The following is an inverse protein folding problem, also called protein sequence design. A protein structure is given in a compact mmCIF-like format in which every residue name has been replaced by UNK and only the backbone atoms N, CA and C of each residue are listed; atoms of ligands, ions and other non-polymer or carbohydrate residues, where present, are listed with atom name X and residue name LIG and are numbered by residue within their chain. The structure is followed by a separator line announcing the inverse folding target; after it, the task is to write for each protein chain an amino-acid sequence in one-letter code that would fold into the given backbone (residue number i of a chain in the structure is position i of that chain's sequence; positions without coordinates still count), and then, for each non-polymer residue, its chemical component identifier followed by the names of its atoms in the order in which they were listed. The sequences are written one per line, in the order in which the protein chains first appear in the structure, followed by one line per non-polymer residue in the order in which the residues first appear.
data_IF_100353865803
#
_entry.id   IF_100353865803
#
_cell.length_a   1.000
_cell.length_b   1.000
_cell.length_c   1.000
_cell.angle_alpha   90.00
_cell.angle_beta   90.00
_cell.angle_gamma   90.00
#
_symmetry.space_group_name_H-M   'P 1'
#
loop_
_entity.id
_entity.type
_entity.pdbx_description
1 polymer ?
#
# COMPACT_ATOMS: atom_id res chain seq x y z
N UNK A 1 -4.19 -6.29 13.11
CA UNK A 1 -3.68 -5.05 12.44
C UNK A 1 -2.95 -4.36 13.43
N UNK A 2 -2.20 -4.68 14.09
CA UNK A 2 -1.25 -4.16 15.09
C UNK A 2 -0.62 -3.19 14.55
N UNK A 3 -0.17 -2.92 13.49
CA UNK A 3 1.19 -2.37 12.97
C UNK A 3 0.14 -0.71 12.37
N UNK A 4 -0.84 -0.64 11.76
CA UNK A 4 -2.02 -0.35 11.65
C UNK A 4 -2.72 0.76 11.83
N UNK A 5 -2.86 2.08 12.12
CA UNK A 5 -3.34 3.01 13.12
C UNK A 5 -4.30 3.69 11.92
N UNK A 6 -5.71 2.75 11.50
CA UNK A 6 -6.54 3.56 10.81
C UNK A 6 -7.37 5.00 11.20
N UNK A 7 -7.17 5.64 12.30
CA UNK A 7 -7.62 7.01 12.59
C UNK A 7 -6.45 7.76 11.78
N UNK A 8 -5.42 7.62 12.21
CA UNK A 8 -4.26 8.23 11.82
C UNK A 8 -4.11 8.40 10.59
N UNK A 9 -4.28 7.34 10.22
CA UNK A 9 -3.90 6.66 8.57
C UNK A 9 -2.26 6.55 8.56
N UNK A 10 -1.71 5.71 9.32
CA UNK A 10 -0.56 5.76 9.37
C UNK A 10 -0.09 3.94 9.56
N UNK A 11 0.47 3.46 8.75
CA UNK A 11 1.58 1.91 8.96
C UNK A 11 2.86 2.18 9.72
N UNK A 12 2.82 2.20 10.70
CA UNK A 12 4.16 1.79 11.40
C UNK A 12 4.97 0.11 11.35
N UNK A 13 6.00 0.78 10.80
CA UNK A 13 6.80 -1.14 10.83
C UNK A 13 7.94 -0.63 11.68
N UNK A 14 8.31 -1.58 12.64
CA UNK A 14 8.70 -1.57 13.92
C UNK A 14 10.26 -1.81 12.94
N UNK A 15 11.27 -1.61 14.36
CA UNK A 15 12.35 -1.66 13.69
C UNK A 15 13.02 -2.93 13.86
N UNK A 16 12.46 -3.72 14.49
CA UNK A 16 12.93 -5.40 14.86
C UNK A 16 12.22 -6.17 13.47
N UNK A 17 11.07 -5.62 12.41
CA UNK A 17 10.71 -5.85 11.04
C UNK A 17 11.74 -5.23 9.95
N UNK A 18 12.30 -3.65 10.43
CA UNK A 18 12.89 -2.80 9.44
C UNK A 18 14.22 -3.60 8.77
N UNK A 19 14.18 -3.38 7.45
CA UNK A 19 15.65 -4.21 7.14
C UNK A 19 16.76 -3.56 7.72
N UNK A 20 16.63 -1.98 8.18
CA UNK A 20 17.59 -1.15 8.21
C UNK A 20 18.20 -0.92 9.64
N UNK A 21 16.86 -1.68 11.01
CA UNK A 21 16.54 -1.30 12.25
C UNK A 21 16.18 -0.21 12.82
N UNK A 22 15.21 0.55 11.81
CA UNK A 22 14.78 1.48 12.28
C UNK A 22 13.52 1.94 12.20
N UNK A 23 12.80 2.29 12.90
CA UNK A 23 11.12 2.16 12.68
C UNK A 23 10.81 3.22 11.78
N UNK A 24 9.82 2.68 11.13
CA UNK A 24 9.30 3.45 9.39
C UNK A 24 7.96 4.13 9.92
N UNK A 25 7.48 5.11 9.48
CA UNK A 25 6.24 5.52 9.37
C UNK A 25 6.08 5.79 8.02
N UNK A 26 4.44 5.31 7.89
CA UNK A 26 4.55 5.15 6.59
C UNK A 26 3.37 5.82 5.98
N UNK A 27 2.60 7.47 5.67
CA UNK A 27 0.86 7.73 5.53
C UNK A 27 0.76 7.13 4.33
N UNK A 28 -0.41 6.73 4.87
CA UNK A 28 -1.54 6.12 3.51
C UNK A 28 -2.85 6.48 3.07
N UNK A 29 -3.12 6.38 1.78
CA UNK A 29 -4.15 7.23 0.85
C UNK A 29 -5.62 7.00 2.14
N UNK A 30 -6.34 7.48 1.63
CA UNK A 30 -7.91 7.66 2.19
C UNK A 30 -8.13 6.00 1.59
N UNK A 31 -8.29 6.30 0.20
CA UNK A 31 -8.90 4.85 -0.46
C UNK A 31 -8.35 3.56 0.21
N UNK A 32 -7.45 3.82 0.61
CA UNK A 32 -6.23 2.85 0.90
C UNK A 32 -6.90 2.03 2.37
N UNK A 33 -7.64 3.56 3.03
CA UNK A 33 -7.96 3.40 4.56
C UNK A 33 -9.21 2.75 3.97
N UNK A 34 -10.14 3.05 3.17
CA UNK A 34 -11.47 2.66 3.40
C UNK A 34 -11.31 1.02 2.57
N UNK A 35 -10.92 1.09 2.04
CA UNK A 35 -10.48 -0.73 1.70
C UNK A 35 -9.87 -1.68 2.68
N UNK A 36 -8.67 -1.14 4.02
CA UNK A 36 -8.61 -1.93 4.99
C UNK A 36 -9.67 -1.72 5.96
N UNK A 37 -10.86 -0.98 6.36
CA UNK A 37 -11.52 -0.87 7.18
C UNK A 37 -12.83 -1.97 6.92
N UNK A 38 -13.08 -2.20 5.29
CA UNK A 38 -13.61 -2.91 5.09
C UNK A 38 -13.06 -4.18 5.46
N UNK A 39 -11.78 -4.55 4.91
CA UNK A 39 -11.29 -5.84 5.21
C UNK A 39 -11.00 -6.00 6.60
N UNK A 40 -11.76 -5.76 7.81
CA UNK A 40 -11.12 -5.36 9.34
C UNK A 40 -12.15 -5.94 9.49
N UNK A 41 -13.72 -5.55 9.02
CA UNK A 41 -14.86 -6.00 9.25
C UNK A 41 -15.33 -7.24 8.79
N UNK A 42 -14.69 -7.78 7.44
CA UNK A 42 -15.38 -8.86 6.86
C UNK A 42 -14.08 -9.63 7.41
N UNK A 43 -13.43 -9.81 8.31
CA UNK A 43 -11.98 -11.05 9.10
C UNK A 43 -11.62 -11.02 10.28
N UNK A 44 -12.02 -11.71 10.76
CA UNK A 44 -11.87 -11.86 12.01
C UNK A 44 -10.16 -12.26 12.40
N UNK A 45 -9.34 -12.73 11.54
CA UNK A 45 -7.51 -12.68 11.61
C UNK A 45 -6.84 -11.16 12.31
N UNK A 46 -6.22 -11.94 12.57
CA UNK A 46 -4.99 -10.43 13.19
C UNK A 46 -3.90 -10.13 11.78
N UNK A 47 -3.90 -10.50 11.12
CA UNK A 47 -3.17 -10.19 9.49
C UNK A 47 -4.02 -9.63 8.63
N UNK A 48 -3.83 -8.55 8.33
CA UNK A 48 -4.52 -7.59 7.05
C UNK A 48 -4.93 -8.23 5.73
N UNK A 49 -3.79 -9.39 6.00
CA UNK A 49 -3.97 -10.78 4.14
C UNK A 49 -3.24 -12.07 5.37
N UNK A 50 -4.54 -13.10 5.64
CA UNK A 50 -4.33 -13.77 6.35
C UNK A 50 -4.12 -14.98 5.01
N UNK A 51 -3.37 -16.15 5.62
CA UNK A 51 -3.31 -17.13 5.02
C UNK A 51 -4.69 -18.03 4.50
N UNK A 52 -5.15 -18.04 3.01
CA UNK A 52 -6.27 -19.07 2.62
C UNK A 52 -6.44 -20.15 3.65
N UNK A 53 -5.45 -21.04 3.93
CA UNK A 53 -5.82 -22.18 4.45
C UNK A 53 -5.51 -22.37 6.01
N UNK A 54 -5.24 -20.94 6.79
CA UNK A 54 -5.03 -20.73 7.93
C UNK A 54 -4.91 -19.26 8.49
N UNK A 55 -6.51 -19.03 8.89
CA UNK A 55 -6.76 -17.41 9.24
C UNK A 55 -5.86 -16.94 10.63
N UNK A 56 -5.11 -17.56 10.99
CA UNK A 56 -4.06 -17.56 11.97
C UNK A 56 -2.92 -17.05 11.93
N UNK A 57 -2.39 -17.31 10.42
CA UNK A 57 -1.08 -16.71 9.48
C UNK A 57 -1.16 -16.24 8.70
N UNK A 58 0.03 -15.25 8.30
CA UNK A 58 -0.01 -14.36 7.47
C UNK A 58 -0.25 -15.01 5.73
N UNK A 59 -0.30 -14.21 4.53
CA UNK A 59 -0.91 -15.03 3.37
C UNK A 59 1.16 -15.42 3.54
N UNK A 60 1.51 -16.34 2.33
CA UNK A 60 2.74 -16.54 1.91
C UNK A 60 2.83 -15.73 1.03
N UNK A 61 4.64 -15.94 0.17
CA UNK A 61 5.27 -15.33 -0.67
C UNK A 61 4.15 -16.06 -2.06
N UNK A 62 4.37 -17.72 -2.32
CA UNK A 62 3.66 -18.04 -3.30
C UNK A 62 2.60 -17.59 -3.24
N UNK A 63 1.44 -17.70 -2.07
CA UNK A 63 0.08 -17.20 -2.41
C UNK A 63 0.16 -15.98 -3.46
N UNK A 64 0.55 -14.91 -2.73
CA UNK A 64 0.75 -13.31 -3.25
C UNK A 64 1.00 -13.95 -4.84
N UNK A 65 2.09 -14.51 -5.32
CA UNK A 65 2.78 -14.93 -6.84
C UNK A 65 1.77 -15.39 -7.63
N UNK A 66 0.82 -16.42 -7.08
CA UNK A 66 -0.23 -16.82 -7.67
C UNK A 66 -1.46 -15.79 -8.07
N UNK A 67 -1.55 -15.05 -6.63
CA UNK A 67 -2.96 -13.82 -6.87
C UNK A 67 -2.13 -12.95 -7.73
N UNK A 68 -0.85 -12.47 -7.92
CA UNK A 68 -0.30 -11.64 -8.93
C UNK A 68 -0.38 -11.98 -10.29
N UNK A 69 -0.19 -13.44 -10.73
CA UNK A 69 -0.39 -14.07 -12.03
C UNK A 69 -1.89 -14.00 -12.30
N UNK A 70 -2.50 -14.61 -11.70
CA UNK A 70 -3.97 -14.41 -12.07
C UNK A 70 -4.89 -12.95 -12.33
N UNK A 71 -4.58 -11.81 -11.32
CA UNK A 71 -4.91 -10.54 -11.67
C UNK A 71 -4.11 -10.07 -13.24
N UNK A 72 -2.57 -10.51 -13.26
CA UNK A 72 -2.61 -10.29 -14.64
C UNK A 72 -2.67 -11.08 -15.99
N UNK A 73 -3.37 -11.98 -15.80
CA UNK A 73 -3.95 -12.76 -17.10
C UNK A 73 -5.41 -12.04 -16.79
N UNK A 74 -6.08 -11.86 -15.86
CA UNK A 74 -7.40 -11.25 -15.77
C UNK A 74 -7.19 -9.80 -16.99
N UNK A 75 -6.29 -8.91 -16.40
CA UNK A 75 -6.00 -7.71 -17.03
C UNK A 75 -5.77 -7.47 -18.41
N UNK A 76 -5.12 -8.76 -19.19
CA UNK A 76 -4.39 -9.14 -20.48
C UNK A 76 -3.05 -8.49 -20.24
N UNK A 77 -2.18 -8.43 -19.14
CA UNK A 77 -0.76 -7.92 -19.11
C UNK A 77 0.29 -8.91 -18.91
N UNK A 78 1.38 -8.89 -19.88
CA UNK A 78 2.44 -9.75 -19.84
C UNK A 78 3.60 -9.03 -19.40
N UNK A 79 4.21 -9.54 -18.78
CA UNK A 79 5.48 -9.56 -18.10
C UNK A 79 5.59 -8.27 -17.18
N UNK A 80 4.74 -7.91 -16.34
CA UNK A 80 4.83 -7.16 -15.18
C UNK A 80 4.80 -8.26 -13.60
N UNK A 81 5.77 -7.46 -13.09
CA UNK A 81 6.23 -7.80 -11.50
C UNK A 81 5.17 -7.16 -10.68
N UNK A 82 4.98 -7.91 -9.52
CA UNK A 82 4.48 -6.86 -8.21
C UNK A 82 5.25 -5.67 -8.21
N UNK A 83 6.80 -5.65 -8.57
CA UNK A 83 7.54 -4.40 -8.04
C UNK A 83 7.67 -3.69 -9.48
N UNK A 84 6.79 -3.76 -10.46
CA UNK A 84 6.65 -2.65 -11.28
C UNK A 84 5.72 -2.14 -10.66
N UNK A 85 4.56 -2.49 -9.85
CA UNK A 85 3.63 -1.76 -9.29
C UNK A 85 4.06 -0.39 -8.41
N UNK A 86 4.97 -0.59 -7.73
CA UNK A 86 5.59 0.09 -7.12
C UNK A 86 6.68 1.45 -7.68
N UNK A 87 7.03 0.42 -8.71
CA UNK A 87 7.65 1.14 -9.50
C UNK A 87 6.83 2.58 -10.79
N UNK A 88 5.72 2.09 -11.01
CA UNK A 88 4.47 2.94 -11.61
C UNK A 88 4.12 3.85 -10.07
N UNK A 89 4.26 3.50 -9.13
CA UNK A 89 3.47 4.36 -8.56
C UNK A 89 4.51 5.35 -7.97
N UNK A 90 6.15 5.35 -8.01
CA UNK A 90 6.96 5.62 -7.77
C UNK A 90 7.21 7.21 -9.42
N UNK A 91 6.16 6.62 -10.70
CA UNK A 91 6.60 7.54 -11.93
C UNK A 91 4.96 8.33 -11.76
N UNK A 92 4.07 7.75 -10.95
CA UNK A 92 3.31 8.52 -11.07
C UNK A 92 3.53 10.11 -10.06
N UNK A 93 4.00 9.42 -8.64
CA UNK A 93 4.47 10.87 -7.51
C UNK A 93 5.37 11.71 -8.43
N UNK A 94 6.46 11.44 -9.40
CA UNK A 94 7.05 12.15 -10.29
C UNK A 94 6.42 13.17 -11.10
N UNK A 95 5.53 12.52 -11.19
CA UNK A 95 4.27 13.27 -12.54
C UNK A 95 3.77 14.17 -12.14
N UNK A 96 3.38 14.18 -11.13
CA UNK A 96 2.32 15.00 -9.91
C UNK A 96 3.29 15.81 -9.67
N UNK A 97 4.53 16.15 -9.56
CA UNK A 97 5.44 16.81 -9.50
C UNK A 97 6.09 17.09 -7.71
N UNK A 98 5.94 15.85 -7.05
CA UNK A 98 6.72 15.44 -5.92
C UNK A 98 7.82 15.66 -6.30
N UNK A 99 8.50 15.74 -4.67
CA UNK A 99 10.05 15.70 -4.86
C UNK A 99 10.59 14.18 -4.71
N UNK A 100 12.07 14.06 -5.20
CA UNK A 100 12.52 12.52 -5.17
C UNK A 100 12.94 12.46 -3.40
N UNK A 101 13.27 13.18 -3.10
CA UNK A 101 13.09 12.78 -1.36
C UNK A 101 11.76 12.66 -0.74
N UNK A 102 10.76 12.92 -1.06
CA UNK A 102 8.99 12.61 -0.74
C UNK A 102 9.20 11.49 -1.26
N UNK A 103 9.52 11.15 -2.17
CA UNK A 103 8.77 10.16 -3.26
C UNK A 103 9.94 8.97 -2.19
N UNK A 104 11.20 8.80 -2.21
CA UNK A 104 11.76 7.77 -1.35
C UNK A 104 11.45 7.65 -0.25
N UNK A 105 10.98 8.79 0.81
CA UNK A 105 10.32 8.88 1.63
C UNK A 105 9.22 7.78 1.91
N UNK A 106 8.10 7.82 1.00
CA UNK A 106 6.87 7.16 0.87
C UNK A 106 7.14 5.67 0.05
N UNK A 107 8.07 5.61 -0.46
CA UNK A 107 8.72 4.19 -0.84
C UNK A 107 9.35 3.54 0.94
N UNK A 108 9.72 4.14 1.73
CA UNK A 108 10.44 3.53 2.30
C UNK A 108 12.11 3.07 2.11
N UNK A 109 12.62 3.46 0.67
CA UNK A 109 13.61 3.39 0.19
C UNK A 109 14.82 4.21 1.72
N UNK A 110 15.39 3.53 2.33
CA UNK A 110 16.89 3.59 3.17
C UNK A 110 18.16 3.60 1.94
N UNK A 111 18.16 4.48 1.23
CA UNK A 111 19.52 4.81 0.44
C UNK A 111 19.81 5.44 1.37
N UNK A 112 21.71 4.85 1.40
CA UNK A 112 23.17 4.64 2.52
C UNK A 112 22.77 6.19 3.02
N UNK A 113 22.93 7.14 2.90
CA UNK A 113 23.44 8.31 3.07
C UNK A 113 22.81 9.50 3.78
N UNK A 114 21.49 9.07 4.22
CA UNK A 114 20.43 10.13 4.81
C UNK A 114 19.38 9.50 5.57
N UNK A 115 19.81 9.94 6.95
CA UNK A 115 18.87 9.33 7.99
C UNK A 115 17.58 10.36 8.01
N UNK A 116 16.69 10.06 7.16
CA UNK A 116 15.10 10.98 7.65
C UNK A 116 14.97 10.21 8.71
N UNK A 117 14.17 11.00 9.69
CA UNK A 117 13.74 10.79 11.20
C UNK A 117 12.17 11.19 9.86
N UNK A 118 11.05 10.61 10.01
CA UNK A 118 9.76 10.85 9.70
C UNK A 118 9.59 11.66 10.85
N UNK A 119 9.49 12.89 10.68
CA UNK A 119 8.38 13.76 11.23
C UNK A 119 7.17 13.75 10.80
N UNK A 120 5.95 14.07 11.35
CA UNK A 120 4.82 14.33 11.81
C UNK A 120 4.35 15.29 10.41
N UNK A 121 4.87 16.01 9.86
CA UNK A 121 4.90 17.32 9.01
C UNK A 121 5.32 16.38 7.69
N UNK A 122 6.34 15.60 7.85
CA UNK A 122 6.82 14.55 6.16
C UNK A 122 5.49 13.51 5.99
N UNK A 123 4.98 12.80 7.49
CA UNK A 123 3.88 12.21 6.77
C UNK A 123 2.44 12.56 6.20
N UNK A 124 2.36 14.21 6.56
CA UNK A 124 1.25 14.97 5.99
C UNK A 124 1.19 15.07 4.50
N UNK A 125 2.82 15.45 4.30
CA UNK A 125 3.17 15.57 3.04
C UNK A 125 2.97 15.06 2.23
N UNK A 126 3.62 13.51 2.63
CA UNK A 126 3.20 12.01 2.22
C UNK A 126 1.83 11.66 1.74
N UNK A 127 1.05 11.64 2.65
CA UNK A 127 -0.38 11.31 2.48
C UNK A 127 -1.01 12.14 1.51
N UNK A 128 -1.04 13.56 1.17
CA UNK A 128 -1.70 14.18 0.81
C UNK A 128 -0.68 13.57 -0.46
N UNK A 129 0.35 13.34 -1.03
CA UNK A 129 0.68 13.72 -2.26
C UNK A 129 -0.07 11.94 -3.10
N UNK A 130 0.38 11.01 -1.76
CA UNK A 130 -0.11 9.59 -2.05
C UNK A 130 -1.86 9.57 -3.02
N UNK A 131 -2.51 10.53 -1.61
CA UNK A 131 -3.94 11.14 -2.23
C UNK A 131 -4.34 11.41 -3.93
N UNK A 132 -3.43 12.37 -4.16
CA UNK A 132 -3.19 12.99 -5.24
C UNK A 132 -3.02 11.89 -6.35
N UNK A 133 -2.02 11.18 -6.18
CA UNK A 133 -1.70 9.85 -7.32
C UNK A 133 -2.70 9.01 -7.40
N UNK A 134 -3.59 8.48 -5.84
CA UNK A 134 -4.82 7.65 -6.37
C UNK A 134 -5.69 8.24 -6.48
N UNK A 135 -6.05 9.51 -6.54
CA UNK A 135 -7.30 10.52 -7.02
C UNK A 135 -6.96 10.46 -8.75
N UNK A 136 -5.95 10.94 -9.21
CA UNK A 136 -5.45 10.72 -10.58
C UNK A 136 -5.69 9.63 -11.22
N UNK A 137 -5.00 8.79 -10.56
CA UNK A 137 -5.50 7.06 -11.28
C UNK A 137 -6.37 6.80 -11.47
N UNK A 138 -7.22 6.75 -10.36
CA UNK A 138 -9.32 6.62 -10.27
C UNK A 138 -9.94 7.62 -11.61
N UNK A 139 -9.45 8.77 -11.66
CA UNK A 139 -10.20 9.64 -12.73
C UNK A 139 -10.03 9.61 -13.96
N UNK A 140 -8.69 9.28 -14.39
CA UNK A 140 -8.12 8.54 -15.78
C UNK A 140 -8.68 7.09 -16.18
N UNK A 141 -8.50 6.17 -15.17
CA UNK A 141 -9.18 4.76 -15.24
C UNK A 141 -10.67 4.62 -15.68
N UNK A 142 -11.52 5.74 -15.07
CA UNK A 142 -13.17 5.28 -14.99
C UNK A 142 -13.60 4.43 -13.61
N UNK A 143 -14.37 4.67 -13.65
CA UNK A 143 -15.39 3.70 -12.34
C UNK A 143 -14.59 2.20 -12.49
N UNK A 144 -13.86 2.04 -11.21
CA UNK A 144 -13.37 0.80 -10.79
C UNK A 144 -14.27 -0.43 -10.48
N UNK A 145 -15.24 -0.60 -11.46
CA UNK A 145 -16.09 -2.04 -10.88
C UNK A 145 -15.43 -2.87 -9.69
N UNK A 146 -14.11 -3.50 -9.67
CA UNK A 146 -13.53 -4.44 -8.90
C UNK A 146 -13.42 -3.31 -7.57
N UNK A 147 -13.07 -1.99 -7.55
CA UNK A 147 -13.16 -1.30 -6.43
C UNK A 147 -14.17 -1.28 -5.40
N UNK A 148 -15.50 -0.64 -5.98
CA UNK A 148 -16.45 -0.57 -5.82
C UNK A 148 -17.06 -1.99 -5.19
N UNK A 149 -16.93 -3.31 -5.94
CA UNK A 149 -17.21 -4.27 -5.11
C UNK A 149 -16.72 -4.44 -3.92
N UNK A 150 -15.49 -4.43 -3.72
CA UNK A 150 -14.53 -4.23 -2.32
C UNK A 150 -15.13 -3.95 -1.60
N UNK A 151 -15.54 -2.36 -1.82
CA UNK A 151 -15.60 -1.55 -1.03
C UNK A 151 -17.33 -1.34 -0.40
N UNK A 152 -17.83 -2.33 -1.64
CA UNK A 152 -19.70 -2.86 -1.15
C UNK A 152 -19.27 -4.14 -0.09
N UNK A 153 -18.52 -4.41 0.22
CA UNK A 153 -18.58 -6.10 0.84
C UNK A 153 -19.09 -6.97 0.39
N UNK A 154 -19.43 -6.60 -0.68
CA UNK A 154 -19.27 -8.02 -1.76
C UNK A 154 -18.30 -9.08 -2.15
N UNK A 155 -16.90 -8.51 -2.24
CA UNK A 155 -15.86 -9.56 -2.60
C UNK A 155 -15.06 -9.06 -0.94
N UNK A 156 -14.73 -10.69 -0.46
CA UNK A 156 -14.12 -10.58 0.38
C UNK A 156 -12.61 -10.28 0.49
#
# INVERSE_FOLDING_TARGET
MKEISLSEKIWCIPKTKSKNGKTLYIGLADKLIEVLQTRKLCSKSEWVLPSPKDNSKHISHSTIHQAWAKIRKKAGIQNVTIHDLRRTFATWMKNNGETLDTISQILGHSDTNMTKIYTIHSLDKATIATNKVVENMLSIFGPNICLNEILSGIVP
#
